data_IF_216372651162
#
_entry.id   IF_216372651162
#
_cell.length_a   1.000
_cell.length_b   1.000
_cell.length_c   1.000
_cell.angle_alpha   90.00
_cell.angle_beta   90.00
_cell.angle_gamma   90.00
#
_symmetry.space_group_name_H-M   'P 1'
#
loop_
_entity.id
_entity.type
_entity.pdbx_description
1 polymer ?
#
# COMPACT_ATOMS: atom_id res chain seq x y z
N UNK A 1 28.34 -23.90 10.41
CA UNK A 1 29.41 -24.93 10.54
C UNK A 1 29.98 -24.32 11.95
N UNK A 2 29.63 -24.59 13.50
CA UNK A 2 30.70 -24.61 14.31
C UNK A 2 30.93 -25.81 14.30
N UNK A 3 32.87 -25.69 14.31
CA UNK A 3 33.32 -26.83 14.76
C UNK A 3 33.77 -26.23 16.25
N UNK A 4 32.90 -27.09 16.89
CA UNK A 4 32.58 -27.58 18.45
C UNK A 4 33.59 -28.49 18.50
N UNK A 5 35.04 -28.20 19.05
CA UNK A 5 36.31 -28.77 19.13
C UNK A 5 35.77 -30.67 19.85
N UNK A 6 35.00 -31.09 19.43
CA UNK A 6 34.50 -32.66 19.29
C UNK A 6 35.16 -33.61 17.76
N UNK A 7 35.68 -34.59 18.46
CA UNK A 7 35.95 -35.30 17.49
C UNK A 7 34.28 -35.56 16.73
N UNK A 8 34.17 -34.81 15.68
CA UNK A 8 33.34 -34.71 14.51
C UNK A 8 33.59 -35.99 13.96
N UNK A 9 32.63 -37.29 13.76
CA UNK A 9 32.94 -37.66 12.62
C UNK A 9 32.13 -38.18 11.52
N UNK A 10 32.77 -38.60 10.60
CA UNK A 10 32.00 -37.97 9.01
C UNK A 10 32.00 -39.42 8.31
N UNK A 11 30.78 -39.96 7.49
CA UNK A 11 30.61 -40.70 6.42
C UNK A 11 30.67 -40.33 5.17
N UNK A 12 30.74 -40.79 4.04
CA UNK A 12 30.86 -40.41 3.04
C UNK A 12 29.17 -40.70 2.23
N UNK A 13 28.61 -39.67 1.81
CA UNK A 13 27.62 -40.03 0.70
C UNK A 13 27.02 -41.16 0.14
N UNK A 14 26.59 -41.90 0.37
CA UNK A 14 26.41 -43.17 -0.50
C UNK A 14 26.06 -43.03 -1.84
N UNK A 15 25.07 -41.53 -2.26
CA UNK A 15 25.04 -40.80 -3.83
C UNK A 15 26.50 -40.30 -4.39
N UNK A 16 27.67 -41.09 -4.58
CA UNK A 16 28.41 -40.66 -5.49
C UNK A 16 28.02 -40.89 -7.15
N UNK A 17 27.14 -39.66 -7.37
CA UNK A 17 26.14 -40.59 -8.64
C UNK A 17 27.22 -40.55 -10.04
N UNK A 18 28.66 -40.30 -9.74
CA UNK A 18 29.38 -40.12 -10.99
C UNK A 18 30.19 -41.78 -10.79
N UNK A 19 29.78 -42.77 -10.16
CA UNK A 19 31.04 -43.77 -10.20
C UNK A 19 29.96 -45.05 -10.91
N UNK A 20 28.67 -44.72 -11.33
CA UNK A 20 27.54 -45.80 -12.08
C UNK A 20 28.00 -45.54 -13.62
N UNK A 21 29.16 -44.86 -13.82
CA UNK A 21 29.74 -44.90 -15.21
C UNK A 21 31.01 -45.71 -15.17
N UNK A 22 31.74 -46.05 -14.43
CA UNK A 22 33.44 -47.01 -14.60
C UNK A 22 33.12 -48.09 -14.02
N UNK A 23 33.13 -49.21 -15.01
CA UNK A 23 33.72 -50.78 -14.31
C UNK A 23 34.29 -51.16 -13.39
N UNK A 24 35.15 -50.07 -12.67
CA UNK A 24 35.81 -50.61 -11.79
C UNK A 24 35.11 -49.47 -10.17
N UNK A 25 33.66 -49.33 -10.08
CA UNK A 25 33.07 -49.32 -9.04
C UNK A 25 33.01 -50.94 -8.63
N UNK A 26 33.75 -51.41 -7.96
CA UNK A 26 33.94 -52.39 -6.75
C UNK A 26 33.37 -50.89 -5.89
N UNK A 27 32.33 -51.62 -5.30
CA UNK A 27 31.81 -50.79 -3.97
C UNK A 27 33.01 -50.82 -3.01
N UNK A 28 33.48 -49.45 -2.90
CA UNK A 28 34.52 -49.48 -1.44
C UNK A 28 33.72 -50.04 -0.30
N UNK A 29 34.83 -51.03 0.58
CA UNK A 29 33.74 -51.85 1.56
C UNK A 29 33.74 -50.87 2.66
N UNK A 30 34.49 -49.62 2.66
CA UNK A 30 34.49 -48.71 3.79
C UNK A 30 33.38 -47.76 3.00
N UNK A 31 33.17 -47.61 2.12
CA UNK A 31 31.79 -46.40 2.06
C UNK A 31 30.93 -47.36 1.87
N UNK A 32 30.43 -48.33 1.82
CA UNK A 32 29.43 -49.14 1.69
C UNK A 32 28.66 -49.28 3.28
N UNK A 33 29.97 -49.67 4.35
CA UNK A 33 29.85 -49.88 5.65
C UNK A 33 29.77 -48.64 6.42
N UNK A 34 29.92 -47.45 5.63
CA UNK A 34 29.56 -46.42 6.25
C UNK A 34 30.41 -45.97 7.26
N UNK A 35 31.84 -46.16 7.07
CA UNK A 35 32.75 -46.13 7.84
C UNK A 35 33.22 -44.81 8.66
N UNK A 36 33.21 -44.55 9.51
CA UNK A 36 33.36 -43.33 10.54
C UNK A 36 35.43 -42.78 10.20
N UNK A 37 34.94 -41.24 9.64
CA UNK A 37 36.34 -40.75 9.53
C UNK A 37 36.41 -39.08 10.17
N UNK A 38 37.81 -39.43 10.27
CA UNK A 38 37.65 -37.80 11.03
C UNK A 38 37.75 -37.12 9.49
N UNK A 39 37.70 -35.37 9.76
CA UNK A 39 37.58 -34.65 8.38
C UNK A 39 38.61 -34.84 6.98
N UNK A 40 39.34 -34.79 7.49
CA UNK A 40 40.44 -34.81 6.99
C UNK A 40 40.97 -36.12 6.81
N UNK A 41 40.46 -37.25 6.51
CA UNK A 41 40.80 -38.60 6.78
C UNK A 41 39.24 -39.10 5.91
N UNK A 42 37.96 -38.16 5.74
CA UNK A 42 37.16 -38.66 4.75
C UNK A 42 37.42 -37.57 3.50
N UNK A 43 37.65 -36.56 3.65
CA UNK A 43 38.41 -35.84 2.34
C UNK A 43 39.65 -36.85 1.61
N UNK A 44 40.89 -37.01 2.48
CA UNK A 44 41.69 -37.80 1.87
C UNK A 44 41.22 -39.38 1.13
N UNK A 45 40.02 -39.90 2.04
CA UNK A 45 39.28 -41.31 1.23
C UNK A 45 38.47 -40.50 -0.08
N UNK A 46 38.03 -39.91 0.10
CA UNK A 46 37.49 -39.44 -1.42
C UNK A 46 38.19 -39.24 -2.30
N UNK A 47 39.49 -38.11 -2.36
CA UNK A 47 40.47 -38.17 -3.52
C UNK A 47 41.23 -39.11 -3.40
N UNK A 48 41.56 -39.99 -2.65
CA UNK A 48 42.50 -41.18 -2.83
C UNK A 48 41.15 -42.22 -4.04
N UNK A 49 39.96 -42.04 -4.16
CA UNK A 49 38.67 -42.81 -4.87
C UNK A 49 38.88 -42.56 -6.05
N UNK A 50 39.54 -41.20 -6.01
CA UNK A 50 39.26 -39.99 -7.32
C UNK A 50 40.07 -39.77 -8.81
N UNK A 51 40.95 -40.84 -8.83
CA UNK A 51 42.19 -40.83 -9.72
C UNK A 51 41.15 -40.28 -11.54
N UNK A 52 39.98 -40.57 -11.21
CA UNK A 52 39.28 -40.34 -12.82
C UNK A 52 38.39 -39.44 -12.72
N UNK A 53 38.06 -39.07 -11.92
CA UNK A 53 36.96 -38.13 -12.23
C UNK A 53 36.69 -36.44 -11.23
N UNK A 54 37.94 -36.32 -11.11
CA UNK A 54 38.08 -34.98 -10.90
C UNK A 54 37.98 -34.32 -12.03
N UNK A 55 37.68 -32.83 -12.31
CA UNK A 55 37.43 -31.66 -13.12
C UNK A 55 39.09 -31.70 -13.65
N UNK A 56 39.28 -31.10 -14.83
CA UNK A 56 41.41 -31.01 -14.76
C UNK A 56 41.19 -29.60 -13.96
N UNK A 57 41.15 -29.27 -12.99
CA UNK A 57 41.57 -27.63 -12.18
C UNK A 57 40.88 -28.42 -10.79
N UNK A 58 40.44 -29.11 -9.79
CA UNK A 58 40.86 -29.43 -8.68
C UNK A 58 42.24 -29.50 -8.29
N UNK A 59 42.43 -27.84 -7.27
CA UNK A 59 43.39 -28.33 -6.68
C UNK A 59 42.84 -28.60 -5.16
N UNK A 60 43.51 -28.92 -4.06
CA UNK A 60 43.06 -29.39 -2.84
C UNK A 60 43.44 -28.33 -2.24
N UNK A 61 42.60 -27.68 -1.19
CA UNK A 61 43.26 -26.14 -0.34
C UNK A 61 43.43 -26.61 0.60
N UNK A 62 44.57 -25.79 1.27
CA UNK A 62 45.54 -26.01 2.70
C UNK A 62 44.73 -25.90 3.37
N UNK A 63 43.21 -25.55 3.63
CA UNK A 63 42.32 -25.70 4.71
C UNK A 63 41.22 -26.75 4.50
N UNK A 64 40.44 -28.21 5.43
CA UNK A 64 40.00 -28.77 4.84
C UNK A 64 38.72 -28.39 4.64
N UNK A 65 38.11 -27.31 5.21
CA UNK A 65 36.95 -26.58 5.28
C UNK A 65 36.67 -25.72 3.91
N UNK A 66 37.94 -25.76 3.05
CA UNK A 66 37.47 -24.37 2.29
C UNK A 66 37.41 -25.86 0.81
N UNK A 67 37.37 -27.39 0.91
CA UNK A 67 37.47 -28.23 0.15
C UNK A 67 35.90 -28.50 -0.62
N UNK A 68 35.87 -27.83 -1.73
CA UNK A 68 34.61 -28.24 -2.27
C UNK A 68 33.70 -29.92 -2.32
N UNK A 69 34.65 -30.57 -1.88
CA UNK A 69 34.10 -32.39 -1.92
C UNK A 69 33.71 -32.01 -0.36
N UNK A 70 33.82 -31.41 0.27
CA UNK A 70 33.28 -31.60 1.53
C UNK A 70 31.67 -31.45 1.64
N UNK A 71 30.96 -31.00 0.68
CA UNK A 71 29.43 -31.56 0.03
C UNK A 71 28.92 -32.39 0.25
N UNK A 72 30.32 -33.54 -0.35
CA UNK A 72 30.04 -35.23 -0.35
C UNK A 72 29.86 -35.85 0.96
N UNK A 73 30.64 -35.63 2.63
CA UNK A 73 30.35 -35.98 3.42
C UNK A 73 29.43 -35.72 4.53
N UNK A 74 29.09 -36.65 5.03
CA UNK A 74 27.56 -36.63 5.77
C UNK A 74 28.46 -36.75 7.67
N UNK A 75 27.91 -35.87 8.23
CA UNK A 75 28.18 -36.00 9.78
C UNK A 75 27.30 -37.39 10.21
N UNK A 76 28.36 -38.36 10.75
CA UNK A 76 28.08 -39.85 11.18
C UNK A 76 26.78 -39.61 12.65
N UNK A 77 27.38 -38.88 13.24
CA UNK A 77 26.53 -38.69 14.37
C UNK A 77 25.62 -36.95 14.28
N UNK A 78 24.68 -36.71 14.54
CA UNK A 78 23.96 -36.09 14.15
C UNK A 78 24.65 -35.20 16.01
N UNK A 79 25.65 -34.51 15.38
CA UNK A 79 25.81 -33.45 16.65
C UNK A 79 24.77 -32.71 16.81
N UNK A 80 24.87 -32.46 17.87
CA UNK A 80 23.58 -31.36 18.73
C UNK A 80 23.79 -30.05 17.76
N UNK A 81 22.93 -29.80 17.30
CA UNK A 81 23.06 -28.15 16.44
C UNK A 81 23.20 -27.60 17.18
N UNK A 82 24.07 -26.52 17.17
CA UNK A 82 24.75 -25.32 18.38
C UNK A 82 23.43 -24.70 18.02
N UNK A 83 23.07 -23.83 19.27
CA UNK A 83 22.35 -22.87 19.09
C UNK A 83 22.15 -21.80 17.95
N UNK A 84 23.18 -21.44 17.13
CA UNK A 84 23.71 -20.38 16.26
C UNK A 84 22.94 -21.30 15.08
N UNK A 85 22.80 -21.93 15.14
CA UNK A 85 22.12 -23.09 13.78
C UNK A 85 20.92 -23.01 13.58
N UNK A 86 20.30 -23.44 14.71
CA UNK A 86 18.70 -22.93 14.82
C UNK A 86 18.30 -21.64 14.84
N UNK A 87 19.36 -20.16 15.50
CA UNK A 87 19.12 -19.49 15.25
C UNK A 87 19.07 -18.77 14.03
N UNK A 88 20.36 -19.26 12.88
CA UNK A 88 20.67 -19.20 12.13
C UNK A 88 19.27 -19.56 10.86
N UNK A 89 18.67 -20.96 11.08
CA UNK A 89 17.27 -21.09 10.44
C UNK A 89 16.33 -20.61 10.34
N UNK A 90 15.61 -20.01 11.48
CA UNK A 90 14.65 -19.48 11.88
C UNK A 90 14.77 -18.18 11.04
N UNK A 91 16.25 -17.51 11.39
CA UNK A 91 16.41 -15.97 10.80
C UNK A 91 15.62 -16.37 9.77
N UNK A 92 16.22 -17.21 8.58
CA UNK A 92 15.87 -17.62 7.26
C UNK A 92 14.51 -17.90 6.69
N UNK A 93 14.28 -18.48 7.85
CA UNK A 93 12.46 -19.00 7.22
C UNK A 93 11.72 -16.96 7.46
N UNK A 94 12.00 -16.50 8.80
CA UNK A 94 11.97 -15.21 8.40
C UNK A 94 12.18 -14.18 7.29
N UNK A 95 12.97 -14.36 6.60
CA UNK A 95 13.45 -14.20 5.55
C UNK A 95 12.88 -14.24 4.22
N UNK A 96 12.26 -15.54 4.43
CA UNK A 96 11.88 -16.16 3.43
C UNK A 96 10.20 -15.86 3.51
N UNK A 97 9.42 -15.61 4.38
CA UNK A 97 8.49 -14.97 4.59
C UNK A 97 8.05 -13.96 4.29
N UNK A 98 9.06 -12.68 4.72
CA UNK A 98 9.09 -11.37 4.14
C UNK A 98 9.51 -11.39 2.89
N UNK A 99 10.10 -12.24 2.07
CA UNK A 99 10.24 -12.05 0.83
C UNK A 99 9.18 -12.25 0.37
N UNK A 100 8.26 -13.84 0.11
CA UNK A 100 6.91 -14.38 0.07
C UNK A 100 5.99 -12.94 -0.21
N UNK A 101 5.74 -12.43 1.06
CA UNK A 101 5.20 -11.40 0.91
C UNK A 101 5.41 -9.97 0.02
N UNK A 102 6.52 -9.64 -0.33
CA UNK A 102 6.76 -8.82 -0.94
C UNK A 102 6.60 -9.24 -2.52
N UNK A 103 7.08 -10.23 -2.71
CA UNK A 103 6.61 -11.03 -3.87
C UNK A 103 5.01 -10.86 -4.32
N UNK A 104 4.51 -11.34 -3.30
CA UNK A 104 2.64 -10.90 -3.02
C UNK A 104 2.35 -9.44 -3.67
N UNK A 105 2.82 -8.34 -3.08
CA UNK A 105 2.66 -6.96 -3.74
C UNK A 105 3.15 -6.87 -5.09
N UNK A 106 4.40 -7.38 -5.16
CA UNK A 106 5.12 -7.36 -6.67
C UNK A 106 4.19 -7.67 -7.77
N UNK A 107 3.49 -9.08 -7.62
CA UNK A 107 2.64 -9.25 -8.02
C UNK A 107 1.10 -8.86 -8.02
N UNK A 108 0.39 -8.47 -7.00
CA UNK A 108 -0.78 -7.32 -6.62
C UNK A 108 0.24 -5.46 -8.40
N UNK A 109 1.03 -5.18 -8.45
CA UNK A 109 1.33 -4.30 -9.07
C UNK A 109 1.24 -4.95 -10.36
N UNK A 110 1.85 -6.14 -10.29
CA UNK A 110 2.04 -5.93 -11.91
C UNK A 110 0.79 -6.53 -12.89
N UNK A 111 -0.91 -6.50 -12.06
CA UNK A 111 -1.93 -6.19 -12.32
C UNK A 111 -2.01 -4.76 -13.47
N UNK A 112 -1.48 -4.08 -12.69
CA UNK A 112 -1.60 -2.38 -12.55
C UNK A 112 -0.87 -2.34 -14.13
N UNK A 113 0.05 -2.73 -14.24
CA UNK A 113 1.08 -2.89 -15.80
C UNK A 113 0.69 -3.31 -16.63
N UNK A 114 -0.35 -4.65 -16.37
CA UNK A 114 -0.79 -5.45 -17.79
C UNK A 114 -1.37 -4.79 -18.23
N UNK A 115 -1.24 -4.13 -19.45
CA UNK A 115 -2.15 -3.68 -20.80
C UNK A 115 -3.37 -4.77 -20.90
N UNK A 116 -4.53 -4.19 -20.93
CA UNK A 116 -5.42 -4.96 -21.53
C UNK A 116 -5.74 -4.27 -23.13
N UNK A 117 -4.75 -4.95 -23.96
CA UNK A 117 -4.67 -4.57 -25.44
C UNK A 117 -3.31 -5.34 -26.32
N UNK A 118 -2.46 -5.70 -25.52
CA UNK A 118 -1.27 -6.54 -25.69
C UNK A 118 -1.32 -7.95 -25.10
N UNK A 119 -2.23 -8.72 -25.17
CA UNK A 119 -1.63 -10.26 -25.52
C UNK A 119 -1.16 -10.51 -27.29
N UNK A 120 0.61 -11.37 -26.82
CA UNK A 120 0.58 -12.11 -27.93
C UNK A 120 -0.33 -12.81 -28.28
N UNK A 121 -0.53 -12.10 -30.29
CA UNK A 121 -1.79 -13.05 -31.01
C UNK A 121 -1.21 -14.82 -31.24
N UNK A 122 -0.17 -15.22 -29.74
CA UNK A 122 -0.14 -16.55 -30.64
C UNK A 122 -1.12 -17.46 -30.16
N UNK A 123 -1.94 -17.57 -29.01
CA UNK A 123 -2.49 -18.64 -28.54
C UNK A 123 -3.87 -18.56 -29.03
N UNK A 124 -4.33 -17.92 -29.83
CA UNK A 124 -6.18 -17.93 -30.19
C UNK A 124 -6.29 -18.96 -31.58
N UNK A 125 -6.96 -20.12 -31.83
CA UNK A 125 -7.30 -20.85 -32.85
C UNK A 125 -7.68 -20.19 -33.84
N UNK A 126 -7.09 -20.52 -35.34
CA UNK A 126 -6.91 -19.91 -36.65
C UNK A 126 -8.73 -19.55 -36.84
N UNK A 127 -9.99 -19.74 -36.47
CA UNK A 127 -11.31 -19.55 -37.21
C UNK A 127 -11.63 -17.76 -36.92
N UNK A 128 -11.00 -16.99 -36.32
CA UNK A 128 -11.28 -15.81 -35.96
C UNK A 128 -10.87 -14.83 -36.83
N UNK A 129 -9.72 -14.81 -37.76
CA UNK A 129 -8.69 -14.45 -38.07
C UNK A 129 -9.15 -13.86 -39.83
N UNK A 130 -10.43 -13.89 -40.30
CA UNK A 130 -10.92 -14.23 -41.87
C UNK A 130 -11.92 -12.96 -41.77
N UNK A 131 -12.61 -12.55 -40.18
CA UNK A 131 -13.55 -11.45 -40.67
C UNK A 131 -13.34 -9.54 -40.28
N UNK A 132 -11.95 -10.04 -39.77
CA UNK A 132 -11.02 -8.66 -39.26
C UNK A 132 -10.64 -7.79 -39.83
N UNK A 133 -9.81 -8.53 -41.29
CA UNK A 133 -9.69 -8.04 -42.31
C UNK A 133 -9.75 -6.74 -43.54
N UNK A 134 -11.32 -6.15 -43.16
CA UNK A 134 -11.87 -5.66 -43.88
C UNK A 134 -12.05 -3.67 -43.43
N UNK A 135 -11.43 -4.07 -42.03
CA UNK A 135 -11.25 -2.51 -41.81
C UNK A 135 -10.04 -1.78 -41.22
N UNK A 136 -9.05 -1.15 -42.25
CA UNK A 136 -7.59 -0.69 -42.12
C UNK A 136 -8.33 0.80 -41.13
N UNK A 137 -8.21 0.70 -39.65
CA UNK A 137 -8.05 2.38 -39.78
C UNK A 137 -6.52 2.77 -39.68
N UNK A 138 -6.40 4.09 -40.40
CA UNK A 138 -5.42 4.81 -40.28
C UNK A 138 -4.92 5.03 -39.38
N UNK A 139 -3.15 4.37 -39.66
CA UNK A 139 -2.11 4.62 -38.10
C UNK A 139 -2.05 6.06 -38.09
N UNK A 140 -2.59 6.49 -37.11
CA UNK A 140 -2.36 8.06 -36.08
C UNK A 140 -1.20 7.33 -35.71
N UNK A 141 -0.08 7.98 -35.95
CA UNK A 141 1.62 7.85 -35.39
C UNK A 141 2.05 8.11 -34.35
N UNK A 142 0.99 8.22 -32.97
CA UNK A 142 0.67 8.24 -31.52
C UNK A 142 1.74 6.93 -30.95
N UNK A 143 3.16 6.63 -31.32
CA UNK A 143 3.77 5.69 -30.18
C UNK A 143 2.90 6.66 -28.86
N UNK A 144 2.30 5.48 -28.31
CA UNK A 144 1.70 5.99 -26.76
C UNK A 144 3.93 5.59 -26.14
N UNK A 145 4.23 6.74 -25.95
CA UNK A 145 5.39 6.85 -24.56
C UNK A 145 4.91 6.16 -23.63
N UNK A 146 5.48 5.27 -23.26
CA UNK A 146 5.76 3.95 -21.87
C UNK A 146 5.17 4.59 -21.23
N UNK A 147 4.34 4.73 -19.67
CA UNK A 147 4.08 5.85 -18.36
C UNK A 147 5.88 5.62 -17.97
N UNK A 148 6.41 6.41 -17.50
CA UNK A 148 7.55 6.18 -16.82
C UNK A 148 7.03 5.28 -15.64
N UNK A 149 7.97 4.16 -15.23
CA UNK A 149 7.97 3.94 -13.69
C UNK A 149 7.70 4.73 -12.61
N UNK A 150 6.63 4.78 -11.66
CA UNK A 150 6.73 5.66 -10.29
C UNK A 150 8.50 5.56 -9.79
N UNK A 151 9.04 6.65 -9.26
CA UNK A 151 9.83 6.45 -8.62
C UNK A 151 9.69 5.94 -7.51
N UNK A 152 8.54 5.76 -6.78
CA UNK A 152 8.58 4.87 -5.98
C UNK A 152 8.73 3.11 -5.62
N UNK A 153 8.46 2.93 -6.85
CA UNK A 153 9.02 1.56 -7.30
C UNK A 153 10.18 1.03 -7.39
N UNK A 154 11.29 1.91 -7.79
CA UNK A 154 12.87 2.05 -7.87
C UNK A 154 13.45 2.29 -6.43
N UNK A 155 12.88 2.95 -6.09
CA UNK A 155 13.04 3.35 -4.34
C UNK A 155 12.35 1.86 -3.38
N UNK A 156 11.60 1.35 -4.42
CA UNK A 156 11.93 0.09 -3.55
C UNK A 156 12.14 -1.16 -3.80
N UNK A 157 12.22 -0.84 -4.58
CA UNK A 157 13.25 -1.86 -5.35
C UNK A 157 15.13 -1.99 -4.76
N UNK A 158 15.71 -0.40 -4.51
CA UNK A 158 16.96 -0.40 -3.57
C UNK A 158 16.73 -0.84 -2.29
N UNK A 159 15.67 -0.31 -2.13
CA UNK A 159 14.92 -1.19 -0.42
C UNK A 159 15.04 -2.31 -0.29
N UNK A 160 14.70 -3.44 -1.16
CA UNK A 160 14.49 -5.01 -1.28
C UNK A 160 16.33 -5.82 -1.34
N UNK A 161 16.78 -4.71 -2.26
CA UNK A 161 18.47 -5.04 -2.81
C UNK A 161 19.03 -5.05 -1.29
N UNK A 162 18.77 -3.60 -0.48
CA UNK A 162 19.47 -3.61 0.70
C UNK A 162 18.84 -4.14 1.51
N UNK A 163 17.41 -5.25 1.56
CA UNK A 163 17.52 -6.29 2.27
C UNK A 163 18.32 -7.33 2.03
N UNK A 164 18.55 -7.89 1.18
CA UNK A 164 19.54 -8.83 1.05
C UNK A 164 20.72 -8.57 1.38
N UNK A 165 21.44 -7.41 1.45
CA UNK A 165 22.73 -7.02 2.05
C UNK A 165 22.71 -7.26 3.83
N UNK A 166 21.63 -6.42 3.88
CA UNK A 166 21.20 -6.93 5.76
C UNK A 166 21.26 -8.34 6.48
N UNK A 167 20.28 -9.31 5.53
CA UNK A 167 20.54 -10.14 6.05
C UNK A 167 21.16 -11.40 5.73
N UNK A 168 22.33 -10.73 4.27
CA UNK A 168 23.57 -11.68 4.13
C UNK A 168 24.75 -11.52 5.74
N UNK A 169 24.73 -9.96 5.78
CA UNK A 169 25.40 -9.71 7.24
C UNK A 169 24.53 -9.81 8.37
N UNK A 170 23.86 -9.99 8.59
CA UNK A 170 23.08 -11.35 9.95
C UNK A 170 23.51 -12.34 10.00
N UNK A 171 23.30 -13.36 9.10
CA UNK A 171 23.98 -14.88 8.59
C UNK A 171 25.32 -14.56 9.03
N UNK A 172 26.22 -13.86 8.46
CA UNK A 172 27.68 -13.67 8.26
C UNK A 172 27.93 -13.51 9.99
N UNK A 173 27.27 -12.67 10.82
CA UNK A 173 27.42 -12.65 12.71
C UNK A 173 27.19 -13.09 12.95
N UNK A 174 25.42 -14.38 12.86
CA UNK A 174 25.22 -15.13 13.41
C UNK A 174 26.33 -16.47 13.37
N UNK A 175 27.02 -16.76 12.27
CA UNK A 175 28.12 -17.86 12.32
C UNK A 175 29.16 -17.36 12.49
N UNK A 176 29.82 -16.03 13.31
CA UNK A 176 30.71 -15.61 13.98
C UNK A 176 30.42 -15.63 15.64
N UNK A 177 29.97 -16.29 15.85
CA UNK A 177 30.21 -16.35 17.27
C UNK A 177 30.78 -16.57 18.09
N UNK A 178 31.26 -15.00 18.47
CA UNK A 178 32.24 -14.62 19.34
C UNK A 178 31.45 -13.38 20.52
N UNK A 179 31.62 -14.19 21.57
CA UNK A 179 30.75 -13.67 23.19
C UNK A 179 30.67 -12.03 23.13
N UNK A 180 31.31 -11.25 22.14
CA UNK A 180 30.93 -9.92 22.31
C UNK A 180 30.05 -8.93 21.20
N UNK A 181 29.00 -9.79 20.50
CA UNK A 181 28.72 -9.35 19.12
C UNK A 181 27.04 -8.86 19.40
N UNK A 182 26.53 -9.23 21.03
CA UNK A 182 24.87 -8.79 20.62
C UNK A 182 24.56 -7.29 20.29
N UNK A 183 25.48 -6.42 21.08
CA UNK A 183 24.74 -5.09 20.24
C UNK A 183 25.13 -5.23 18.60
N UNK A 184 26.01 -5.39 18.21
CA UNK A 184 25.76 -5.43 16.62
C UNK A 184 24.76 -5.92 15.85
N UNK A 185 24.53 -7.42 16.71
CA UNK A 185 23.03 -8.12 16.38
C UNK A 185 21.90 -7.54 15.90
N UNK A 186 21.67 -6.45 17.52
CA UNK A 186 20.50 -6.00 17.63
C UNK A 186 20.18 -5.05 16.20
N UNK A 187 21.72 -4.23 16.28
CA UNK A 187 21.54 -2.84 15.40
C UNK A 187 20.87 -3.40 13.87
N UNK A 188 21.46 -4.67 13.65
CA UNK A 188 21.26 -5.57 12.31
C UNK A 188 19.94 -5.74 12.63
N UNK A 189 19.05 -6.59 13.29
CA UNK A 189 18.00 -6.48 13.56
C UNK A 189 16.93 -5.25 13.07
N UNK A 190 17.10 -4.37 14.32
CA UNK A 190 16.47 -3.27 13.99
C UNK A 190 16.40 -2.72 12.30
N UNK A 191 17.55 -3.01 11.84
CA UNK A 191 17.80 -1.98 10.32
C UNK A 191 16.80 -2.97 9.70
N UNK A 192 17.08 -4.53 9.90
CA UNK A 192 16.38 -5.46 8.90
C UNK A 192 14.82 -5.17 9.13
N UNK A 193 13.86 -5.24 9.98
CA UNK A 193 12.46 -4.61 10.43
C UNK A 193 12.01 -3.19 9.86
N UNK A 194 13.35 -2.24 10.11
CA UNK A 194 13.10 -0.86 9.53
C UNK A 194 13.22 -1.53 7.94
N UNK A 195 13.80 -1.61 7.27
CA UNK A 195 14.24 -2.15 5.70
C UNK A 195 12.99 -2.95 4.94
N UNK A 196 12.35 -3.96 5.71
CA UNK A 196 11.50 -4.39 5.23
C UNK A 196 10.32 -3.58 5.16
N UNK A 197 9.93 -2.71 6.30
CA UNK A 197 8.39 -1.94 6.23
C UNK A 197 8.47 -0.95 5.05
N UNK A 198 9.80 -0.31 5.19
CA UNK A 198 9.80 0.77 4.30
C UNK A 198 9.88 -0.03 2.59
N UNK A 199 10.81 -0.88 2.49
CA UNK A 199 10.29 -1.39 0.80
C UNK A 199 8.73 -2.13 0.70
N UNK A 200 8.21 -2.45 1.97
CA UNK A 200 6.42 -2.74 1.82
C UNK A 200 5.91 -1.18 1.73
N UNK A 201 6.09 -0.28 2.29
CA UNK A 201 5.18 1.18 2.13
C UNK A 201 5.85 1.14 0.77
N UNK A 202 6.79 1.48 0.38
CA UNK A 202 7.12 1.99 -0.87
C UNK A 202 5.98 1.28 -2.09
N UNK A 203 6.33 -0.07 -1.88
CA UNK A 203 5.11 -0.69 -2.74
C UNK A 203 3.88 -0.54 -2.81
N UNK A 204 3.31 0.26 -1.83
CA UNK A 204 1.99 0.50 -1.39
C UNK A 204 1.86 1.61 -1.94
N UNK A 205 2.91 2.43 -1.82
CA UNK A 205 2.83 3.75 -2.37
C UNK A 205 3.10 3.73 -4.01
N UNK A 206 4.00 3.21 -4.41
CA UNK A 206 4.08 2.84 -6.05
C UNK A 206 2.73 2.34 -6.68
N UNK A 207 2.02 1.45 -5.42
CA UNK A 207 0.91 0.84 -6.21
C UNK A 207 0.08 2.10 -6.37
N UNK A 208 -0.47 3.42 -5.33
CA UNK A 208 -1.18 4.29 -4.94
C UNK A 208 -0.86 5.38 -6.70
N UNK A 209 0.64 5.64 -6.42
CA UNK A 209 0.95 6.58 -7.74
C UNK A 209 0.82 5.69 -9.42
N UNK A 210 0.42 4.60 -9.52
CA UNK A 210 0.23 3.94 -10.47
C UNK A 210 -1.26 4.46 -11.06
N UNK A 211 -2.14 4.30 -10.10
CA UNK A 211 -3.57 4.23 -10.32
C UNK A 211 -3.97 5.55 -9.92
N UNK A 212 -3.07 6.73 -9.51
CA UNK A 212 -3.22 8.22 -9.62
C UNK A 212 -2.92 8.46 -10.97
N UNK A 213 -1.72 8.19 -11.86
CA UNK A 213 -1.13 8.23 -13.19
C UNK A 213 -2.14 7.59 -13.89
N UNK A 214 -2.55 6.41 -13.95
CA UNK A 214 -3.87 6.06 -14.76
C UNK A 214 -4.96 6.85 -14.66
N UNK A 215 -5.48 7.50 -13.69
CA UNK A 215 -6.56 8.22 -13.19
C UNK A 215 -6.00 9.80 -14.07
N UNK A 216 -4.86 10.37 -14.16
CA UNK A 216 -4.73 11.45 -14.53
C UNK A 216 -4.06 11.66 -15.82
N UNK A 217 -3.21 10.91 -16.35
CA UNK A 217 -3.16 10.94 -18.00
C UNK A 217 -3.86 10.15 -18.96
N UNK A 218 -5.44 10.74 -19.24
CA UNK A 218 -6.16 10.36 -20.08
C UNK A 218 -6.89 9.51 -19.76
N UNK A 219 -8.36 9.69 -19.72
CA UNK A 219 -9.76 8.42 -19.19
C UNK A 219 -9.91 7.73 -20.78
N UNK A 220 -8.73 7.24 -21.64
CA UNK A 220 -8.81 6.18 -22.75
C UNK A 220 -9.37 4.51 -22.11
N UNK A 221 -10.34 3.85 -22.66
CA UNK A 221 -11.02 3.09 -22.36
C UNK A 221 -9.80 1.77 -21.85
N UNK A 222 -9.65 1.32 -21.88
CA UNK A 222 -8.11 0.14 -21.36
C UNK A 222 -7.53 0.60 -20.37
N UNK A 223 -7.06 1.72 -19.72
CA UNK A 223 -6.90 1.84 -18.76
C UNK A 223 -7.56 1.95 -17.04
N UNK A 224 -9.10 2.19 -17.38
CA UNK A 224 -10.11 2.58 -16.29
C UNK A 224 -9.97 1.14 -15.91
N UNK A 225 -9.89 -0.35 -17.15
CA UNK A 225 -10.24 -1.65 -16.14
C UNK A 225 -9.17 -2.50 -15.05
N UNK A 226 -7.81 -1.59 -15.37
CA UNK A 226 -6.97 -1.72 -14.75
C UNK A 226 -7.07 -1.16 -12.86
N UNK A 227 -8.06 -0.04 -12.81
CA UNK A 227 -8.06 0.47 -11.06
C UNK A 227 -9.97 -0.17 -10.95
N UNK A 228 -10.21 -0.56 -11.91
CA UNK A 228 -11.93 -1.44 -11.89
C UNK A 228 -12.72 -0.45 -11.60
N UNK A 229 -14.23 -0.69 -11.98
CA UNK A 229 -15.54 0.30 -12.01
C UNK A 229 -15.63 0.58 -10.54
N UNK A 230 -15.57 -0.48 -9.73
CA UNK A 230 -16.10 -0.31 -8.21
C UNK A 230 -15.21 0.80 -7.33
N UNK A 231 -14.11 1.21 -8.08
CA UNK A 231 -12.99 2.05 -7.45
C UNK A 231 -13.23 3.57 -7.62
N UNK A 232 -13.60 3.54 -9.33
CA UNK A 232 -14.00 4.67 -9.78
C UNK A 232 -15.65 4.85 -9.41
N UNK A 233 -16.37 4.23 -9.39
CA UNK A 233 -17.72 4.41 -8.36
C UNK A 233 -17.80 4.82 -7.21
N UNK A 234 -16.76 4.34 -5.99
CA UNK A 234 -16.51 4.75 -4.67
C UNK A 234 -15.95 6.10 -5.07
N UNK A 235 -14.68 6.75 -5.92
CA UNK A 235 -14.57 7.99 -6.14
C UNK A 235 -15.14 8.92 -6.22
N UNK A 236 -16.01 8.82 -7.27
CA UNK A 236 -16.84 9.15 -7.48
C UNK A 236 -18.40 9.76 -6.30
N UNK A 237 -18.67 8.32 -5.75
CA UNK A 237 -19.19 8.60 -4.78
C UNK A 237 -18.83 9.66 -3.72
N UNK A 238 -17.31 8.97 -3.36
CA UNK A 238 -16.23 10.27 -2.22
C UNK A 238 -16.74 11.94 -2.93
N UNK A 239 -16.87 12.05 -3.86
CA UNK A 239 -16.71 13.81 -4.49
C UNK A 239 -17.85 14.34 -5.12
N UNK A 240 -19.25 13.55 -4.68
CA UNK A 240 -20.59 14.40 -5.43
C UNK A 240 -20.31 15.88 -4.76
N UNK A 241 -20.02 16.14 -3.75
CA UNK A 241 -20.32 17.38 -2.88
C UNK A 241 -19.23 18.32 -3.54
N UNK A 242 -17.92 18.37 -3.92
CA UNK A 242 -16.69 19.04 -4.78
C UNK A 242 -17.03 19.39 -6.33
N UNK A 243 -17.93 18.41 -6.71
CA UNK A 243 -17.77 18.05 -8.42
C UNK A 243 -16.75 17.84 -8.95
N UNK A 244 -15.42 18.28 -8.22
CA UNK A 244 -14.36 17.64 -8.59
C UNK A 244 -13.84 16.15 -8.74
N UNK A 245 -14.05 15.23 -9.40
CA UNK A 245 -13.66 14.08 -9.44
C UNK A 245 -12.20 13.93 -9.49
N UNK A 246 -11.77 13.89 -7.91
CA UNK A 246 -10.66 13.93 -7.24
C UNK A 246 -10.30 12.39 -6.68
N UNK A 247 -9.92 11.78 -7.91
CA UNK A 247 -8.66 10.52 -7.26
C UNK A 247 -7.41 11.30 -6.84
N UNK A 248 -7.42 11.33 -5.74
CA UNK A 248 -6.46 11.92 -5.02
C UNK A 248 -5.91 11.95 -3.61
N UNK A 249 -5.67 10.63 -3.65
CA UNK A 249 -5.36 9.88 -1.86
C UNK A 249 -3.52 10.34 -1.52
N UNK A 250 -3.42 11.71 -1.50
CA UNK A 250 -1.77 11.64 -0.62
C UNK A 250 -1.82 13.49 -0.22
N UNK A 251 -0.91 13.68 0.36
CA UNK A 251 -0.12 14.61 0.81
C UNK A 251 -0.02 15.47 -0.14
N UNK A 252 -0.42 16.81 -0.74
CA UNK A 252 0.60 17.83 -2.01
C UNK A 252 1.76 17.35 -1.86
N UNK A 253 2.27 16.71 -2.92
CA UNK A 253 3.70 17.32 -3.61
C UNK A 253 3.60 17.81 -5.17
N UNK A 254 4.04 19.03 -4.58
CA UNK A 254 4.12 20.11 -6.17
C UNK A 254 4.97 19.50 -6.97
N UNK A 255 3.47 19.03 -8.41
CA UNK A 255 4.10 18.78 -9.57
C UNK A 255 3.53 19.90 -10.19
N UNK A 256 5.34 20.62 -10.76
CA UNK A 256 5.52 21.59 -11.71
C UNK A 256 4.03 21.20 -12.67
N UNK A 257 3.31 22.39 -12.86
CA UNK A 257 2.87 23.14 -14.43
C UNK A 257 1.95 21.90 -15.35
N UNK A 258 1.09 21.65 -15.07
CA UNK A 258 -0.09 22.06 -16.03
C UNK A 258 -1.54 22.08 -15.89
N UNK A 259 -1.48 23.29 -16.10
CA UNK A 259 -2.85 24.24 -15.90
C UNK A 259 -4.33 23.49 -16.29
N UNK A 260 -4.55 22.80 -15.82
CA UNK A 260 -6.17 22.87 -15.44
C UNK A 260 -6.52 23.14 -13.98
N UNK A 261 -6.60 24.47 -13.52
CA UNK A 261 -6.88 25.12 -12.70
C UNK A 261 -8.57 24.21 -12.12
N UNK A 262 -8.57 23.21 -11.61
CA UNK A 262 -9.70 22.94 -10.78
C UNK A 262 -9.74 23.65 -9.65
N UNK A 263 -10.23 24.61 -9.70
CA UNK A 263 -10.76 25.13 -7.85
C UNK A 263 -11.53 24.09 -7.47
N UNK A 264 -10.95 23.90 -6.71
CA UNK A 264 -11.57 22.62 -5.18
C UNK A 264 -12.09 23.55 -4.74
N UNK A 265 -13.89 23.56 -4.60
CA UNK A 265 -14.36 23.64 -3.60
C UNK A 265 -14.32 23.49 -2.46
N UNK A 266 -13.84 24.47 -1.93
CA UNK A 266 -13.61 23.92 -0.36
C UNK A 266 -14.78 24.46 0.38
N UNK A 267 -16.13 23.62 0.48
CA UNK A 267 -17.23 23.32 0.75
C UNK A 267 -17.71 23.78 2.58
N UNK A 268 -16.30 23.31 3.06
CA UNK A 268 -16.50 24.23 4.73
C UNK A 268 -15.65 25.22 4.63
N UNK A 269 -14.76 26.08 4.42
CA UNK A 269 -14.33 27.03 4.34
C UNK A 269 -15.34 28.11 3.62
N UNK A 270 -15.73 27.65 2.60
CA UNK A 270 -17.46 28.74 1.73
C UNK A 270 -18.30 28.86 2.84
N UNK A 271 -18.59 27.91 3.48
CA UNK A 271 -20.12 27.98 4.46
C UNK A 271 -19.34 28.97 5.73
N UNK A 272 -18.15 28.68 6.27
CA UNK A 272 -17.16 28.88 7.72
C UNK A 272 -17.29 30.82 7.28
N UNK A 273 -17.04 31.45 6.22
CA UNK A 273 -16.96 32.27 5.71
C UNK A 273 -17.98 33.23 5.51
N UNK A 274 -19.10 32.47 5.00
CA UNK A 274 -20.50 33.01 5.14
C UNK A 274 -21.30 33.25 6.47
N UNK A 275 -20.84 32.00 7.31
CA UNK A 275 -21.39 32.03 8.87
C UNK A 275 -20.68 33.64 9.32
N UNK A 276 -19.68 33.46 9.25
CA UNK A 276 -18.69 34.84 9.64
C UNK A 276 -19.20 35.97 9.68
N UNK A 277 -19.56 36.15 8.02
CA UNK A 277 -19.84 36.86 7.33
C UNK A 277 -21.92 37.62 7.62
N UNK A 278 -22.24 36.78 8.14
CA UNK A 278 -23.84 36.93 8.79
C UNK A 278 -23.37 37.24 10.64
N UNK A 279 -23.07 36.46 10.90
CA UNK A 279 -22.35 37.11 12.23
C UNK A 279 -22.00 38.43 12.60
N UNK A 280 -21.15 38.66 11.88
CA UNK A 280 -20.30 40.16 11.72
C UNK A 280 -21.78 41.11 11.47
N UNK A 281 -22.81 41.27 10.51
CA UNK A 281 -24.05 41.94 9.50
C UNK A 281 -24.65 41.63 11.21
N UNK A 282 -25.01 40.18 11.95
CA UNK A 282 -26.03 40.61 12.31
C UNK A 282 -26.23 40.97 13.55
N UNK A 283 -24.50 41.18 14.11
CA UNK A 283 -24.19 41.90 15.41
C UNK A 283 -24.12 43.86 15.00
N UNK A 284 -24.06 44.43 14.09
CA UNK A 284 -23.78 45.24 13.71
C UNK A 284 -25.44 45.72 13.53
N UNK A 285 -26.16 45.29 12.67
CA UNK A 285 -27.36 45.53 12.67
C UNK A 285 -28.55 44.46 12.90
N UNK A 286 -29.26 44.27 14.06
CA UNK A 286 -30.26 43.31 14.43
C UNK A 286 -31.42 43.40 13.50
N UNK A 287 -32.05 42.61 12.70
CA UNK A 287 -33.13 42.74 11.79
C UNK A 287 -33.56 41.66 11.06
N UNK A 288 -35.04 41.87 10.57
CA UNK A 288 -36.03 40.64 10.15
C UNK A 288 -35.06 39.63 8.96
N UNK A 289 -34.30 40.51 8.38
CA UNK A 289 -33.57 39.82 6.86
C UNK A 289 -32.72 38.93 7.49
N UNK A 290 -31.32 39.33 8.55
CA UNK A 290 -30.85 38.90 9.10
C UNK A 290 -31.21 37.64 9.24
N UNK A 291 -32.55 37.73 10.06
CA UNK A 291 -33.07 36.12 10.75
C UNK A 291 -33.07 35.30 9.51
N UNK A 292 -34.14 36.00 8.65
CA UNK A 292 -34.25 34.92 7.70
C UNK A 292 -32.71 34.52 7.00
N UNK A 293 -31.53 35.35 6.60
CA UNK A 293 -30.45 34.68 5.87
C UNK A 293 -30.25 33.49 7.36
N UNK A 294 -29.90 33.55 8.22
CA UNK A 294 -29.30 32.76 9.16
C UNK A 294 -30.09 31.12 8.77
N UNK A 295 -31.77 31.61 8.89
CA UNK A 295 -32.58 30.45 8.41
C UNK A 295 -32.34 29.48 7.20
N UNK A 296 -32.40 30.60 6.39
CA UNK A 296 -31.66 29.96 5.33
C UNK A 296 -30.08 28.86 5.11
N UNK A 297 -29.50 29.82 5.60
CA UNK A 297 -28.07 28.89 5.97
C UNK A 297 -28.10 27.37 6.78
N UNK A 298 -29.32 27.50 7.82
CA UNK A 298 -29.04 26.25 8.52
C UNK A 298 -29.51 25.24 7.42
N UNK A 299 -30.69 25.46 6.86
CA UNK A 299 -31.40 24.85 5.78
C UNK A 299 -30.65 24.30 4.59
N UNK A 300 -29.41 24.72 4.42
CA UNK A 300 -29.00 24.49 3.38
C UNK A 300 -27.60 23.57 4.17
N UNK A 301 -26.89 23.89 5.34
CA UNK A 301 -26.04 23.51 6.33
C UNK A 301 -26.22 21.99 6.58
N UNK A 302 -28.33 22.25 6.80
CA UNK A 302 -28.45 20.78 7.15
C UNK A 302 -29.06 19.67 6.08
N UNK A 303 -28.94 20.49 4.84
CA UNK A 303 -29.30 19.60 3.40
C UNK A 303 -27.60 19.03 3.00
N UNK A 304 -26.62 19.83 3.51
CA UNK A 304 -25.11 19.19 3.23
C UNK A 304 -25.19 18.35 4.32
N UNK A 305 -25.56 18.41 5.39
CA UNK A 305 -25.52 17.21 6.69
C UNK A 305 -26.02 15.72 6.23
N UNK A 306 -26.98 15.81 5.70
CA UNK A 306 -27.85 15.11 5.25
C UNK A 306 -27.06 14.09 4.18
N UNK A 307 -26.52 14.85 3.08
CA UNK A 307 -26.00 14.52 1.83
C UNK A 307 -24.29 13.62 2.49
N UNK A 308 -23.62 14.34 3.31
CA UNK A 308 -22.77 13.87 3.65
C UNK A 308 -22.85 12.22 4.49
N UNK A 309 -23.82 11.83 5.12
CA UNK A 309 -24.42 11.22 5.91
C UNK A 309 -24.75 9.60 4.75
N UNK A 310 -25.69 10.55 3.72
CA UNK A 310 -26.29 9.51 2.79
C UNK A 310 -24.76 8.85 1.77
N UNK A 311 -23.39 10.03 1.97
CA UNK A 311 -22.60 9.37 0.84
C UNK A 311 -21.79 8.64 1.82
N UNK A 312 -21.46 8.78 3.17
CA UNK A 312 -21.11 7.34 4.13
C UNK A 312 -21.92 6.12 4.07
N UNK A 313 -23.06 6.10 3.76
CA UNK A 313 -23.52 4.94 3.80
C UNK A 313 -23.68 4.51 2.10
N UNK A 314 -23.34 4.99 1.36
CA UNK A 314 -23.37 4.39 -0.04
C UNK A 314 -21.85 3.90 0.17
N UNK A 315 -21.05 4.88 0.53
CA UNK A 315 -19.30 3.42 0.47
C UNK A 315 -19.74 2.98 1.22
N UNK A 316 -20.09 2.79 2.41
CA UNK A 316 -20.28 1.42 3.14
C UNK A 316 -20.67 -0.03 2.46
N UNK A 317 -22.05 0.92 1.77
CA UNK A 317 -22.31 -0.40 0.75
C UNK A 317 -21.36 -0.73 -0.10
N UNK A 318 -21.09 0.16 -0.95
CA UNK A 318 -19.84 0.12 -2.04
C UNK A 318 -18.98 -1.01 -1.69
N UNK A 319 -18.37 -0.59 -0.36
CA UNK A 319 -17.60 -1.90 -0.03
C UNK A 319 -17.67 -3.04 0.52
N UNK A 320 -18.88 -3.39 1.09
CA UNK A 320 -19.73 -4.56 1.08
C UNK A 320 -19.84 -5.53 0.40
N UNK A 321 -20.71 -4.51 -1.30
CA UNK A 321 -20.57 -5.59 -2.39
C UNK A 321 -19.72 -5.61 -3.20
N UNK A 322 -18.93 -4.68 -2.84
CA UNK A 322 -16.95 -5.03 -3.70
C UNK A 322 -16.10 -5.87 -3.01
N UNK A 323 -17.11 -6.35 -1.37
CA UNK A 323 -15.61 -7.34 -1.04
C UNK A 323 -15.89 -8.93 -1.57
N UNK A 324 -14.63 -9.50 -1.95
CA UNK A 324 -14.68 -10.80 -2.81
C UNK A 324 -15.36 -11.40 -2.07
N UNK A 325 -15.52 -12.05 -0.78
CA UNK A 325 -16.49 -12.67 -0.36
C UNK A 325 -18.45 -12.69 -0.17
N UNK A 326 -18.84 -11.45 -1.15
CA UNK A 326 -19.85 -11.52 -1.62
C UNK A 326 -19.72 -11.93 -3.35
N UNK A 327 -18.62 -12.57 -3.81
CA UNK A 327 -18.81 -13.13 -5.04
C UNK A 327 -18.87 -14.27 -5.12
N UNK A 328 -19.62 -15.18 -6.05
CA UNK A 328 -19.32 -16.38 -6.42
C UNK A 328 -18.30 -16.94 -6.68
N UNK A 329 -17.36 -16.58 -7.24
CA UNK A 329 -16.44 -16.99 -8.05
C UNK A 329 -15.36 -15.65 -7.98
N UNK A 330 -14.04 -16.14 -7.22
CA UNK A 330 -13.31 -14.88 -6.92
C UNK A 330 -11.70 -15.11 -7.62
N UNK A 331 -11.49 -14.05 -8.19
CA UNK A 331 -10.70 -14.15 -9.63
C UNK A 331 -9.15 -13.28 -8.75
N UNK A 332 -7.99 -13.61 -8.15
CA UNK A 332 -7.12 -13.11 -7.66
C UNK A 332 -7.08 -11.91 -8.23
N UNK A 333 -7.30 -10.82 -9.03
CA UNK A 333 -7.69 -9.76 -9.63
C UNK A 333 -8.14 -8.96 -8.82
N UNK A 334 -9.85 -9.66 -8.06
CA UNK A 334 -10.40 -9.25 -7.33
C UNK A 334 -10.21 -8.61 -6.23
N UNK A 335 -9.51 -9.87 -5.61
CA UNK A 335 -8.63 -9.85 -4.16
C UNK A 335 -7.72 -8.74 -4.14
N UNK A 336 -6.91 -8.67 -5.11
CA UNK A 336 -5.71 -7.61 -5.59
C UNK A 336 -6.61 -6.09 -5.34
N UNK A 337 -7.39 -5.59 -6.35
CA UNK A 337 -8.08 -4.50 -6.70
C UNK A 337 -9.00 -3.97 -5.46
N UNK A 338 -10.05 -4.93 -4.70
CA UNK A 338 -10.60 -4.78 -3.01
C UNK A 338 -9.79 -4.46 -2.26
N UNK A 339 -7.88 -4.00 -1.90
CA UNK A 339 -7.74 -4.40 -1.07
C UNK A 339 -7.10 -2.21 -0.86
N UNK A 340 -7.44 -2.50 -2.32
CA UNK A 340 -7.41 -0.72 -2.35
C UNK A 340 -8.52 0.15 -2.13
N UNK A 341 -9.45 -0.42 -2.97
CA UNK A 341 -10.92 0.04 -2.93
C UNK A 341 -11.23 0.13 -1.31
N UNK A 342 -11.44 -0.60 -0.72
CA UNK A 342 -11.66 -0.78 0.57
C UNK A 342 -10.17 0.42 1.05
N UNK A 343 -9.54 0.65 1.18
CA UNK A 343 -8.45 1.49 1.78
C UNK A 343 -9.06 2.75 1.44
N UNK A 344 -9.33 3.29 0.08
CA UNK A 344 -9.79 4.64 -0.63
C UNK A 344 -11.20 5.13 0.53
N UNK A 345 -11.93 3.55 0.35
CA UNK A 345 -13.67 3.68 0.75
C UNK A 345 -13.25 4.22 2.42
N UNK A 346 -12.66 3.39 2.98
CA UNK A 346 -11.70 3.98 4.55
C UNK A 346 -11.66 5.68 4.69
N UNK A 347 -10.47 5.97 3.65
CA UNK A 347 -10.17 7.28 3.99
C UNK A 347 -11.11 8.35 3.75
N UNK A 348 -12.13 7.81 2.77
CA UNK A 348 -13.32 8.56 2.06
C UNK A 348 -14.10 8.40 3.38
N UNK A 349 -14.59 7.68 4.09
CA UNK A 349 -15.42 7.45 5.06
C UNK A 349 -14.97 8.03 6.20
N UNK A 350 -13.55 8.41 6.87
CA UNK A 350 -13.18 9.10 7.88
C UNK A 350 -12.79 10.78 7.75
N UNK A 351 -12.83 10.72 6.14
CA UNK A 351 -12.99 12.69 5.76
C UNK A 351 -14.31 12.88 6.02
N UNK A 352 -15.52 12.25 5.20
CA UNK A 352 -16.96 12.13 5.78
C UNK A 352 -17.11 12.46 6.83
N UNK A 353 -16.20 11.33 8.32
CA UNK A 353 -16.82 11.61 9.50
C UNK A 353 -16.30 13.01 10.22
N UNK A 354 -15.18 13.78 9.44
CA UNK A 354 -14.45 15.07 9.74
C UNK A 354 -15.52 15.91 9.11
N UNK A 355 -15.83 16.17 8.15
CA UNK A 355 -16.62 17.18 7.74
C UNK A 355 -17.75 17.25 8.22
N UNK A 356 -18.81 15.87 8.58
CA UNK A 356 -20.07 15.78 9.07
C UNK A 356 -19.52 16.32 10.93
N UNK A 357 -18.60 16.29 11.24
CA UNK A 357 -18.67 16.66 12.81
C UNK A 357 -18.33 18.35 12.38
N UNK A 358 -17.68 18.90 11.47
CA UNK A 358 -17.55 20.34 11.16
C UNK A 358 -19.03 21.01 10.80
N UNK A 359 -19.51 20.38 9.78
CA UNK A 359 -20.92 20.79 9.83
C UNK A 359 -21.77 20.86 10.76
N UNK A 360 -21.67 19.93 11.71
CA UNK A 360 -22.55 20.09 12.94
C UNK A 360 -21.95 21.17 13.97
N UNK A 361 -20.80 21.16 14.34
CA UNK A 361 -20.69 22.93 14.79
C UNK A 361 -21.00 23.89 14.00
N UNK A 362 -21.06 23.87 12.90
CA UNK A 362 -21.67 25.43 11.94
C UNK A 362 -23.29 25.20 12.16
N UNK A 363 -23.85 24.04 12.70
CA UNK A 363 -25.09 24.20 12.31
C UNK A 363 -25.65 24.76 14.13
N UNK A 364 -24.59 24.10 15.16
CA UNK A 364 -24.66 24.78 16.12
C UNK A 364 -24.69 26.50 16.16
N UNK A 365 -23.09 26.64 15.87
CA UNK A 365 -23.56 28.23 15.67
C UNK A 365 -24.03 29.16 15.40
N UNK A 366 -24.96 28.41 14.04
CA UNK A 366 -25.60 29.10 13.33
C UNK A 366 -27.46 29.33 14.63
N UNK A 367 -27.60 27.97 14.88
CA UNK A 367 -29.13 27.86 15.74
C UNK A 367 -28.33 28.71 16.79
N UNK A 368 -27.07 29.26 17.60
CA UNK A 368 -27.12 29.96 18.54
C UNK A 368 -26.88 31.36 17.59
N UNK A 369 -26.69 31.74 16.93
CA UNK A 369 -26.87 33.14 15.91
C UNK A 369 -28.06 33.77 15.92
N UNK A 370 -28.74 32.46 15.09
CA UNK A 370 -30.27 32.73 14.97
C UNK A 370 -31.08 33.36 16.42
N UNK A 371 -30.82 32.47 17.50
CA UNK A 371 -31.42 32.58 18.90
C UNK A 371 -31.01 33.96 19.28
N UNK A 372 -29.70 34.56 18.93
CA UNK A 372 -29.07 35.81 19.46
C UNK A 372 -29.68 37.17 18.82
N UNK A 373 -29.69 36.88 17.46
CA UNK A 373 -30.69 37.66 16.64
C UNK A 373 -32.02 37.95 17.10
N UNK A 374 -33.03 36.79 17.28
CA UNK A 374 -33.93 36.82 17.60
C UNK A 374 -34.35 37.83 18.94
N UNK A 375 -33.35 37.40 20.13
CA UNK A 375 -33.88 38.19 21.09
C UNK A 375 -33.11 39.70 21.14
N UNK A 376 -32.28 40.28 20.02
CA UNK A 376 -32.14 41.73 20.08
C UNK A 376 -33.43 42.25 19.08
N UNK A 377 -33.52 41.35 18.36
CA UNK A 377 -34.65 42.16 17.04
C UNK A 377 -36.09 42.40 18.38
N UNK A 378 -36.05 41.52 19.89
CA UNK A 378 -37.51 41.43 20.41
C UNK A 378 -37.13 42.63 20.88
N UNK A 379 -35.64 43.18 22.10
CA UNK A 379 -35.48 43.73 22.76
C UNK A 379 -35.71 45.18 21.47
N UNK A 380 -35.38 45.84 20.07
CA UNK A 380 -35.32 46.32 19.58
C UNK A 380 -36.93 46.93 19.26
N UNK A 381 -37.87 45.77 19.03
CA UNK A 381 -39.18 46.00 19.14
C UNK A 381 -40.27 46.48 20.33
N UNK A 382 -39.00 45.82 21.24
CA UNK A 382 -40.11 46.64 22.95
C UNK A 382 -39.73 48.33 22.61
N UNK A 383 -38.24 48.55 22.46
CA UNK A 383 -38.32 50.39 22.05
C UNK A 383 -39.06 50.60 21.41
N UNK A 384 -39.59 50.46 20.52
CA UNK A 384 -40.87 51.52 19.00
C UNK A 384 -41.59 50.94 19.81
N UNK A 385 -42.15 49.81 20.45
CA UNK A 385 -43.19 49.82 21.54
C UNK A 385 -43.15 51.33 22.32
N UNK A 386 -42.11 51.50 22.84
CA UNK A 386 -41.94 52.40 23.94
C UNK A 386 -42.67 53.82 23.43
N UNK A 387 -41.87 54.10 22.00
CA UNK A 387 -41.66 55.46 21.12
C UNK A 387 -43.37 55.71 20.66
N UNK A 388 -44.23 54.36 20.21
CA UNK A 388 -45.82 54.24 19.89
C UNK A 388 -46.48 54.77 21.04
N UNK A 389 -46.01 54.38 22.11
CA UNK A 389 -46.88 54.61 23.39
C UNK A 389 -46.85 55.98 23.92
N UNK A 390 -45.69 56.68 23.48
CA UNK A 390 -45.28 58.07 23.92
C UNK A 390 -46.14 58.69 22.56
N UNK A 391 -45.69 58.58 21.36
CA UNK A 391 -46.60 59.49 20.38
C UNK A 391 -48.22 59.51 20.35
N UNK A 392 -49.11 57.84 20.94
CA UNK A 392 -50.32 58.01 20.92
C UNK A 392 -50.67 58.86 22.15
N UNK A 393 -50.25 58.53 23.25
CA UNK A 393 -50.20 59.44 24.70
C UNK A 393 -50.30 61.38 24.30
N UNK A 394 -49.20 61.51 23.14
CA UNK A 394 -49.21 63.24 22.96
C UNK A 394 -50.54 63.03 21.87
N UNK A 395 -50.55 62.20 21.11
CA UNK A 395 -51.85 62.70 20.06
C UNK A 395 -53.46 62.68 20.94
N UNK A 396 -53.21 61.32 21.88
CA UNK A 396 -54.82 61.70 22.71
C UNK A 396 -54.54 63.04 23.81
N UNK A 397 -53.38 63.56 24.04
CA UNK A 397 -53.69 64.30 24.65
C UNK A 397 -53.85 66.17 23.30
N UNK A 398 -53.48 66.13 22.67
CA UNK A 398 -52.91 66.99 21.81
C UNK A 398 -53.91 67.28 20.57
N UNK A 399 -54.91 66.40 20.09
CA UNK A 399 -55.67 66.34 18.93
C UNK A 399 -56.99 66.53 19.24
N UNK A 400 -57.75 66.18 20.84
CA UNK A 400 -58.65 66.97 21.13
C UNK A 400 -58.41 68.30 21.65
N UNK A 401 -57.38 69.13 21.91
CA UNK A 401 -57.32 70.53 21.94
C UNK A 401 -57.53 71.29 20.77
#
# INVERSE_FOLDING_TARGET
>A
MNAVEGEQSWTIKVSCNSHFKSPIARLCDACESKTEYNLVGALEHLHAGREYTQSPGHQIPATPHEDPCIAWLQNAKPGEKGPAFDTLMEDMRIFLRDLLRILHLCRQLRYFFARPGNLPEDDLPNEVKRDQQSQKPERSNHQAEAPGLPTSIVLAFEKIVLLFSVRARMALLTLREKENMGHRQNVCKTRYVSTVDTALRRLETAREDLINGIAAKNLSSGRLDAVGGEYIAAMAMANVQTGAFRISAGPQVPIHKAQAQTMSLDLIAFYTAHLNALDFKTNQHPHRRAFVAIRALEEELQALRYLNITQWHCLDNSKRVSDPTSFRVVDRERNARFSLEKKAVERAKADRRREGNELLTMLHRAGDLRAKVKESIEVLDEGHWNVLRVFTLYTLLFLPL
#
